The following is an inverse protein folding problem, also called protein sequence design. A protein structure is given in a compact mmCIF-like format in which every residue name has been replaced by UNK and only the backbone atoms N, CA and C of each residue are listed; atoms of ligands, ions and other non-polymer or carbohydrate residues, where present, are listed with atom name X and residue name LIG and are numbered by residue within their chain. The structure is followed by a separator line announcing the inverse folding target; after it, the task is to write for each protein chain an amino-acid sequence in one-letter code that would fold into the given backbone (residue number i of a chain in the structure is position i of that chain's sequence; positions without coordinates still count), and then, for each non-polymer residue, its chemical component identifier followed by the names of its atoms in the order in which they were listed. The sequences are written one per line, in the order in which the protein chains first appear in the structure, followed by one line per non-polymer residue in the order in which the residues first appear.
data_IF_169109463008
#
_entry.id   IF_169109463008
#
_cell.length_a   1.000
_cell.length_b   1.000
_cell.length_c   1.000
_cell.angle_alpha   90.00
_cell.angle_beta   90.00
_cell.angle_gamma   90.00
#
_symmetry.space_group_name_H-M   'P 1'
#
loop_
_entity.id
_entity.type
_entity.pdbx_description
1 polymer ?
#
# COMPACT_ATOMS: atom_id res chain seq x y z
N UNK A 1 -52.24 -26.16 7.10
CA UNK A 1 -50.89 -25.55 6.82
C UNK A 1 -51.39 -23.92 6.98
N UNK A 2 -51.03 -23.70 8.23
CA UNK A 2 -51.46 -22.04 8.57
C UNK A 2 -50.88 -20.87 8.70
N UNK A 3 -51.28 -20.06 8.24
CA UNK A 3 -51.07 -18.79 7.10
C UNK A 3 -49.54 -18.40 7.87
N UNK A 4 -49.47 -18.45 9.39
CA UNK A 4 -47.75 -18.39 9.73
C UNK A 4 -46.89 -19.10 8.82
N UNK A 5 -46.80 -20.19 8.37
CA UNK A 5 -45.88 -20.98 7.84
C UNK A 5 -45.85 -20.31 6.68
N UNK A 6 -46.93 -20.13 5.73
CA UNK A 6 -47.34 -19.49 4.96
C UNK A 6 -46.07 -18.43 4.77
N UNK A 7 -46.71 -17.38 5.50
CA UNK A 7 -46.00 -16.33 5.79
C UNK A 7 -44.02 -16.26 5.95
N UNK A 8 -43.60 -17.30 6.78
CA UNK A 8 -42.24 -17.46 7.00
C UNK A 8 -41.80 -17.99 5.70
N UNK A 9 -42.53 -18.67 4.98
CA UNK A 9 -42.14 -19.21 3.47
C UNK A 9 -41.62 -18.27 2.37
N UNK A 10 -42.70 -17.48 2.54
CA UNK A 10 -42.62 -16.32 1.32
C UNK A 10 -41.74 -15.09 1.50
N UNK A 11 -41.17 -14.86 3.26
CA UNK A 11 -40.03 -13.69 3.66
C UNK A 11 -38.58 -14.58 3.17
N UNK A 12 -38.95 -16.18 3.54
CA UNK A 12 -38.14 -17.06 3.56
C UNK A 12 -37.19 -16.94 1.96
N UNK A 13 -37.82 -17.47 1.14
CA UNK A 13 -37.41 -17.06 -0.62
C UNK A 13 -37.61 -15.76 -1.07
N UNK A 14 -38.08 -14.48 -0.29
CA UNK A 14 -37.58 -13.08 -0.43
C UNK A 14 -36.30 -12.87 -0.36
N UNK A 15 -35.64 -12.99 0.80
CA UNK A 15 -34.81 -13.36 1.41
C UNK A 15 -33.47 -14.01 0.67
N UNK A 16 -33.96 -15.13 0.27
CA UNK A 16 -32.85 -16.13 -0.86
C UNK A 16 -32.54 -15.47 -2.28
N UNK A 17 -33.57 -15.01 -2.34
CA UNK A 17 -33.93 -14.08 -3.84
C UNK A 17 -32.97 -12.91 -4.18
N UNK A 18 -32.88 -12.39 -2.66
CA UNK A 18 -32.32 -11.23 -2.82
C UNK A 18 -30.83 -11.71 -2.67
N UNK A 19 -30.32 -12.23 -1.66
CA UNK A 19 -29.28 -12.97 -1.76
C UNK A 19 -28.65 -13.53 -3.23
N UNK A 20 -29.51 -14.33 -3.78
CA UNK A 20 -28.85 -14.83 -4.94
C UNK A 20 -28.69 -13.65 -5.81
N UNK A 21 -29.68 -13.07 -5.63
CA UNK A 21 -29.35 -11.64 -6.78
C UNK A 21 -28.05 -11.02 -6.91
N UNK A 22 -27.90 -10.40 -5.16
CA UNK A 22 -26.40 -10.10 -4.65
C UNK A 22 -25.33 -11.12 -4.99
N UNK A 23 -25.47 -12.38 -5.10
CA UNK A 23 -24.20 -13.45 -5.53
C UNK A 23 -24.26 -13.24 -6.90
N UNK A 24 -25.05 -13.29 -7.96
CA UNK A 24 -25.05 -13.00 -9.10
C UNK A 24 -24.63 -11.88 -9.97
N UNK A 25 -24.74 -10.58 -8.99
CA UNK A 25 -24.71 -9.40 -8.97
C UNK A 25 -24.68 -8.96 -10.85
N UNK A 26 -26.08 -9.02 -10.94
CA UNK A 26 -26.20 -8.88 -12.92
C UNK A 26 -25.65 -7.56 -13.24
N UNK A 27 -25.52 -7.37 -14.72
CA UNK A 27 -25.13 -5.44 -15.00
C UNK A 27 -26.49 -4.47 -14.56
N UNK A 28 -27.42 -4.66 -14.14
CA UNK A 28 -28.38 -3.39 -14.02
C UNK A 28 -28.40 -3.53 -12.45
N UNK A 29 -28.10 -4.55 -11.51
CA UNK A 29 -28.09 -4.16 -10.15
C UNK A 29 -26.42 -3.70 -9.60
N UNK A 30 -25.69 -4.10 -10.49
CA UNK A 30 -24.12 -3.67 -10.31
C UNK A 30 -24.25 -2.07 -10.40
N UNK A 31 -24.57 -1.58 -11.72
CA UNK A 31 -25.00 -0.48 -11.74
C UNK A 31 -25.91 0.64 -11.05
N UNK A 32 -26.64 -0.03 -10.37
CA UNK A 32 -27.66 0.67 -9.71
C UNK A 32 -27.11 1.26 -8.45
N UNK A 33 -26.20 -0.14 -7.95
CA UNK A 33 -25.53 -0.23 -6.86
C UNK A 33 -24.81 1.37 -6.69
N UNK A 34 -23.57 1.31 -7.59
CA UNK A 34 -22.68 2.07 -7.77
C UNK A 34 -23.12 3.35 -8.37
N UNK A 35 -24.42 3.84 -8.59
CA UNK A 35 -24.96 4.80 -8.90
C UNK A 35 -25.15 5.22 -7.50
N UNK A 36 -26.00 4.69 -6.86
CA UNK A 36 -26.47 4.82 -5.56
C UNK A 36 -25.40 4.91 -4.11
N UNK A 37 -24.24 4.13 -4.58
CA UNK A 37 -22.41 4.41 -3.46
C UNK A 37 -22.46 5.92 -3.87
N UNK A 38 -21.97 6.40 -5.21
CA UNK A 38 -21.81 7.53 -5.54
C UNK A 38 -22.75 8.90 -5.18
N UNK A 39 -23.53 8.56 -5.40
CA UNK A 39 -24.59 9.31 -4.63
C UNK A 39 -24.61 9.75 -3.27
N UNK A 40 -24.32 8.97 -2.78
CA UNK A 40 -24.42 8.58 -1.19
C UNK A 40 -22.66 9.36 -0.64
N UNK A 41 -21.72 8.96 -1.18
CA UNK A 41 -20.25 9.57 -0.88
C UNK A 41 -20.32 11.59 -1.22
N UNK A 42 -21.36 11.59 -2.82
CA UNK A 42 -21.18 12.93 -2.70
C UNK A 42 -22.20 14.11 -1.58
N UNK A 43 -23.43 13.31 -1.18
CA UNK A 43 -24.13 13.82 -0.40
C UNK A 43 -23.78 13.74 0.98
N UNK A 44 -22.91 12.50 1.70
CA UNK A 44 -22.27 12.66 2.71
C UNK A 44 -21.05 12.11 2.71
N UNK A 45 -19.87 13.55 2.41
CA UNK A 45 -18.64 13.67 2.14
C UNK A 45 -18.31 13.13 3.40
N UNK A 46 -17.22 12.68 3.68
CA UNK A 46 -16.41 12.41 4.78
C UNK A 46 -15.57 13.55 5.45
N UNK A 47 -16.23 13.39 6.58
CA UNK A 47 -15.58 14.74 6.80
C UNK A 47 -13.85 14.34 7.33
N UNK A 48 -12.72 15.48 7.07
CA UNK A 48 -11.47 15.12 7.84
C UNK A 48 -11.81 15.43 8.92
N UNK A 49 -11.27 13.99 9.59
CA UNK A 49 -11.15 14.63 11.23
C UNK A 49 -9.46 14.21 11.58
N UNK A 50 -9.13 15.08 12.30
CA UNK A 50 -8.00 15.42 12.99
C UNK A 50 -7.02 13.87 13.66
N UNK A 51 -8.28 13.59 14.72
CA UNK A 51 -8.03 12.24 15.71
C UNK A 51 -7.75 10.99 14.96
N UNK A 52 -8.01 10.92 13.62
CA UNK A 52 -8.14 9.95 12.88
C UNK A 52 -6.01 9.41 12.39
N UNK A 53 -5.91 8.59 13.04
CA UNK A 53 -4.27 8.19 13.01
C UNK A 53 -3.92 8.34 11.34
N UNK A 54 -4.83 8.51 10.25
CA UNK A 54 -4.16 8.00 9.09
C UNK A 54 -4.37 9.43 8.33
N UNK A 55 -3.02 9.90 7.81
CA UNK A 55 -2.27 11.13 6.77
C UNK A 55 -1.98 10.64 5.53
N UNK A 56 -2.78 11.08 4.51
CA UNK A 56 -2.40 10.97 2.97
C UNK A 56 -1.54 12.36 2.76
N UNK A 57 -0.20 11.61 2.71
CA UNK A 57 0.89 12.50 1.63
C UNK A 57 0.54 12.49 0.04
N UNK A 58 -0.49 13.65 -0.65
CA UNK A 58 -0.17 13.50 -2.22
C UNK A 58 1.13 14.36 -2.67
N UNK A 59 0.98 14.06 -3.75
CA UNK A 59 1.35 14.96 -4.74
C UNK A 59 1.02 15.34 -5.48
N UNK A 60 0.57 17.04 -5.46
CA UNK A 60 -0.16 18.10 -5.73
C UNK A 60 0.90 18.81 -6.62
N UNK A 61 0.22 19.80 -7.02
CA UNK A 61 1.13 20.81 -8.16
C UNK A 61 1.88 22.15 -7.56
N UNK A 62 1.66 22.08 -6.20
CA UNK A 62 2.41 22.94 -5.80
C UNK A 62 3.99 21.94 -5.08
N UNK A 63 3.50 20.50 -5.00
CA UNK A 63 4.87 19.57 -4.49
C UNK A 63 5.64 19.77 -6.09
N UNK A 64 4.96 19.44 -7.47
CA UNK A 64 5.17 19.14 -8.34
C UNK A 64 6.02 20.61 -8.68
N UNK A 65 5.68 21.80 -8.79
CA UNK A 65 6.51 23.06 -8.96
C UNK A 65 7.56 23.06 -7.75
N UNK A 66 7.80 22.67 -6.72
CA UNK A 66 8.64 23.30 -5.84
C UNK A 66 9.62 21.80 -5.80
N UNK A 67 9.30 20.87 -6.09
CA UNK A 67 10.81 19.57 -6.15
C UNK A 67 11.02 19.42 -7.50
N UNK A 68 9.82 19.49 -8.51
CA UNK A 68 9.86 19.22 -10.02
C UNK A 68 9.41 18.05 -10.62
N UNK A 69 9.25 17.68 -11.58
CA UNK A 69 8.67 16.77 -12.35
C UNK A 69 9.03 15.59 -12.20
N UNK A 70 7.48 14.87 -11.97
CA UNK A 70 6.88 13.55 -11.59
C UNK A 70 7.79 12.39 -12.83
N UNK A 71 8.49 11.34 -12.99
CA UNK A 71 8.72 10.54 -11.63
C UNK A 71 9.70 11.52 -10.75
N UNK A 72 9.53 11.50 -9.35
CA UNK A 72 11.44 11.85 -8.68
C UNK A 72 12.12 10.82 -8.59
N UNK A 73 13.30 11.57 -8.34
CA UNK A 73 14.36 10.05 -8.35
C UNK A 73 13.67 9.45 -6.31
N UNK A 74 14.55 8.31 -6.70
CA UNK A 74 14.73 7.58 -5.21
C UNK A 74 15.02 8.27 -3.99
N UNK A 75 16.09 8.64 -4.10
CA UNK A 75 16.57 9.66 -3.04
C UNK A 75 15.66 10.80 -2.63
N UNK A 76 14.77 11.66 -3.58
CA UNK A 76 13.85 12.28 -2.98
C UNK A 76 13.08 11.50 -2.10
N UNK A 77 12.63 10.59 -2.70
CA UNK A 77 11.38 9.26 -2.32
C UNK A 77 12.13 8.78 -0.79
N UNK A 78 13.92 8.53 -0.98
CA UNK A 78 14.27 8.33 0.70
C UNK A 78 14.46 9.38 1.73
N UNK A 79 14.54 10.77 1.27
CA UNK A 79 13.82 11.84 2.32
C UNK A 79 12.64 12.14 2.30
N UNK A 80 11.82 12.21 1.47
CA UNK A 80 10.37 11.79 2.30
C UNK A 80 9.82 10.87 3.02
N UNK A 81 10.81 9.82 2.96
CA UNK A 81 10.67 8.60 3.99
C UNK A 81 10.94 8.58 5.55
N UNK A 82 12.50 9.06 5.04
CA UNK A 82 12.94 9.75 6.42
C UNK A 82 12.04 10.54 7.43
N UNK A 83 11.90 12.09 6.48
CA UNK A 83 10.52 12.89 7.30
C UNK A 83 9.58 12.09 7.88
N UNK A 84 9.32 11.18 7.03
CA UNK A 84 7.82 10.73 8.16
C UNK A 84 8.42 9.89 9.24
N UNK A 85 9.23 8.69 9.12
CA UNK A 85 9.41 7.96 10.10
C UNK A 85 9.47 9.28 11.08
N UNK A 86 10.66 10.18 11.19
CA UNK A 86 11.05 11.28 11.87
C UNK A 86 9.90 11.51 12.73
N UNK A 87 8.69 11.95 11.96
CA UNK A 87 7.37 12.55 12.33
C UNK A 87 6.76 11.51 12.97
N UNK A 88 6.98 10.09 13.20
CA UNK A 88 6.43 9.48 13.77
C UNK A 88 5.24 8.46 13.51
N UNK A 89 5.54 8.53 12.10
CA UNK A 89 4.75 7.06 11.25
C UNK A 89 4.90 6.12 11.62
N UNK A 90 3.47 5.38 12.05
CA UNK A 90 3.70 3.89 12.98
C UNK A 90 3.64 2.78 11.55
N UNK A 91 3.39 2.99 10.76
CA UNK A 91 3.38 2.74 9.37
C UNK A 91 3.51 3.58 8.05
N UNK A 92 4.54 3.61 6.86
CA UNK A 92 4.29 4.22 5.72
C UNK A 92 3.77 3.46 4.65
N UNK A 93 2.83 3.74 3.84
CA UNK A 93 2.59 2.93 2.64
C UNK A 93 2.73 3.57 1.19
N UNK A 94 3.13 2.97 0.38
CA UNK A 94 3.45 3.61 -1.09
C UNK A 94 2.19 3.01 -2.17
N UNK A 95 1.24 3.77 -2.45
CA UNK A 95 0.56 3.30 -3.02
C UNK A 95 1.18 3.69 -4.18
N UNK A 96 2.02 2.93 -5.11
CA UNK A 96 2.68 2.88 -6.33
C UNK A 96 3.91 1.75 -5.91
N UNK A 97 3.95 1.25 -7.56
CA UNK A 97 5.26 0.30 -7.69
C UNK A 97 6.12 0.85 -8.31
N UNK A 98 7.31 0.11 -8.18
CA UNK A 98 8.79 0.55 -8.55
C UNK A 98 9.01 -0.79 -9.41
N UNK A 99 8.69 -0.75 -10.36
CA UNK A 99 8.92 -2.17 -10.99
C UNK A 99 10.68 -1.87 -12.30
N UNK A 100 10.64 -0.77 -12.38
CA UNK A 100 11.60 -0.05 -13.38
C UNK A 100 12.99 0.31 -12.03
N UNK A 101 14.40 -0.03 -12.22
CA UNK A 101 15.35 0.92 -12.24
C UNK A 101 15.31 2.15 -12.39
N UNK A 102 15.63 2.75 -11.20
CA UNK A 102 15.56 4.47 -11.06
C UNK A 102 16.41 5.17 -12.58
N UNK A 103 16.07 5.59 -13.36
CA UNK A 103 16.72 6.42 -14.30
C UNK A 103 17.70 7.64 -14.08
N UNK A 104 17.78 8.36 -13.01
CA UNK A 104 18.34 9.22 -12.26
C UNK A 104 18.84 8.63 -11.63
N UNK A 105 19.44 7.59 -11.04
CA UNK A 105 20.82 6.97 -10.85
C UNK A 105 22.23 7.72 -11.71
N UNK A 106 23.08 7.10 -11.18
CA UNK A 106 24.37 7.76 -11.85
C UNK A 106 24.35 7.31 -12.85
N UNK A 107 25.08 5.48 -12.97
CA UNK A 107 24.99 4.80 -13.71
C UNK A 107 24.07 4.84 -14.59
N UNK A 108 22.98 5.09 -14.45
CA UNK A 108 21.62 4.78 -15.41
C UNK A 108 21.45 6.46 -16.35
N UNK A 109 21.79 7.48 -15.49
CA UNK A 109 21.56 8.56 -16.16
C UNK A 109 22.27 8.56 -17.31
N UNK A 110 23.58 8.47 -17.43
CA UNK A 110 24.35 8.82 -18.41
C UNK A 110 24.28 8.01 -20.04
N UNK A 111 23.49 6.90 -19.72
CA UNK A 111 22.76 6.19 -20.70
C UNK A 111 22.37 6.96 -21.93
N UNK A 112 21.70 8.49 -21.09
CA UNK A 112 20.40 8.94 -22.26
C UNK A 112 21.73 10.52 -22.42
N UNK A 113 22.65 10.40 -22.26
CA UNK A 113 23.81 11.78 -22.56
C UNK A 113 24.71 11.43 -23.87
N UNK A 114 24.55 12.01 -24.64
CA UNK A 114 25.44 11.81 -26.31
C UNK A 114 26.86 11.33 -25.58
N UNK A 115 27.41 10.50 -26.26
CA UNK A 115 28.27 9.40 -26.14
C UNK A 115 29.88 10.17 -26.71
N UNK A 116 30.46 10.69 -25.90
CA UNK A 116 31.75 10.60 -26.26
C UNK A 116 32.85 10.12 -25.56
N UNK A 117 34.61 10.42 -26.23
CA UNK A 117 35.20 9.57 -25.00
C UNK A 117 35.87 10.41 -23.98
N UNK A 118 35.11 11.32 -23.62
CA UNK A 118 35.27 12.04 -22.35
C UNK A 118 34.15 11.29 -21.10
N UNK A 119 33.19 10.96 -21.31
CA UNK A 119 31.90 10.20 -20.80
C UNK A 119 32.53 8.84 -20.58
N UNK A 120 32.81 7.90 -21.56
CA UNK A 120 33.93 6.84 -21.14
C UNK A 120 34.71 6.84 -19.34
N UNK A 121 35.61 8.27 -19.48
CA UNK A 121 36.42 7.97 -18.41
C UNK A 121 35.47 8.45 -17.27
N UNK A 122 34.23 9.34 -17.35
CA UNK A 122 33.75 9.88 -16.37
C UNK A 122 32.65 8.45 -16.05
N UNK A 123 32.46 7.83 -16.67
CA UNK A 123 31.35 6.14 -16.56
C UNK A 123 32.04 5.77 -15.25
N UNK A 124 33.05 5.56 -15.33
CA UNK A 124 33.91 4.61 -14.09
C UNK A 124 34.19 4.75 -12.93
N UNK A 125 34.09 6.56 -12.83
CA UNK A 125 33.60 7.26 -11.59
C UNK A 125 32.24 7.13 -11.32
N UNK A 126 31.67 7.45 -11.91
CA UNK A 126 30.20 7.41 -11.84
C UNK A 126 29.28 5.40 -11.35
N UNK A 127 30.15 4.86 -11.83
CA UNK A 127 29.49 3.33 -11.32
C UNK A 127 30.26 3.25 -10.20
N UNK A 128 31.10 3.79 -9.24
CA UNK A 128 31.22 3.87 -7.82
C UNK A 128 30.20 4.09 -6.73
N UNK A 129 29.37 5.29 -7.61
CA UNK A 129 28.35 6.25 -6.93
C UNK A 129 27.54 5.02 -6.41
N UNK A 130 26.75 5.38 -5.19
CA UNK A 130 25.76 4.52 -4.78
C UNK A 130 24.49 5.00 -5.51
N UNK A 131 24.05 3.60 -6.06
CA UNK A 131 22.27 4.14 -6.99
C UNK A 131 21.33 4.43 -6.13
N UNK A 132 20.74 5.35 -6.44
CA UNK A 132 19.05 5.77 -5.59
C UNK A 132 18.29 4.88 -5.17
N UNK A 133 18.42 3.25 -5.71
CA UNK A 133 17.57 2.49 -5.57
C UNK A 133 18.18 1.65 -4.16
N UNK A 134 19.20 2.06 -3.87
CA UNK A 134 20.28 1.73 -2.84
C UNK A 134 20.30 2.20 -1.52
N UNK A 135 20.21 3.08 -1.47
CA UNK A 135 19.71 4.46 -0.85
C UNK A 135 18.19 4.47 -0.40
N UNK A 136 17.23 4.26 -1.21
CA UNK A 136 15.75 3.92 -0.70
C UNK A 136 15.38 2.49 -0.39
N UNK A 137 16.15 1.73 -0.52
CA UNK A 137 16.08 0.26 -0.04
C UNK A 137 16.83 0.49 1.22
N UNK A 138 17.70 0.60 1.40
CA UNK A 138 18.45 1.26 2.57
C UNK A 138 17.93 1.93 3.95
N UNK A 139 17.00 3.03 3.48
CA UNK A 139 15.81 3.88 4.09
C UNK A 139 14.54 3.12 4.02
N UNK A 140 14.32 2.20 3.39
CA UNK A 140 12.67 1.49 3.43
C UNK A 140 13.46 0.54 4.87
N UNK A 141 14.43 -0.31 4.49
CA UNK A 141 14.77 -1.19 5.89
C UNK A 141 14.86 -0.56 7.52
N UNK A 142 14.71 1.18 7.22
CA UNK A 142 14.75 1.18 8.79
C UNK A 142 13.38 1.89 9.17
N UNK A 143 12.45 1.69 8.11
CA UNK A 143 11.08 2.10 8.85
C UNK A 143 9.93 0.98 8.71
N UNK A 144 8.44 1.04 9.15
CA UNK A 144 7.86 -0.03 8.91
C UNK A 144 7.04 0.65 7.44
N UNK A 145 7.74 -0.02 6.15
CA UNK A 145 7.27 0.26 4.97
C UNK A 145 6.62 -0.82 4.75
N UNK A 146 5.28 -0.50 4.32
CA UNK A 146 4.10 -1.22 2.62
C UNK A 146 4.82 -1.27 1.29
N UNK A 147 4.93 -2.00 1.04
CA UNK A 147 5.44 -1.60 -0.70
C UNK A 147 4.15 -2.06 -1.65
N UNK A 148 4.03 -1.53 -2.78
CA UNK A 148 2.52 -2.10 -3.84
C UNK A 148 3.38 -2.96 -4.45
N UNK A 149 2.43 -3.97 -4.88
CA UNK A 149 3.08 -5.31 -5.87
C UNK A 149 1.91 -5.69 -6.69
N UNK A 150 2.43 -5.82 -8.03
CA UNK A 150 1.61 -6.22 -9.08
C UNK A 150 1.58 -7.59 -9.23
N UNK A 151 0.29 -8.49 -9.10
CA UNK A 151 0.01 -10.23 -9.21
C UNK A 151 0.10 -10.58 -10.82
N UNK A 152 0.90 -10.85 -11.27
CA UNK A 152 1.06 -11.46 -12.55
C UNK A 152 0.56 -12.52 -12.32
N UNK A 153 -0.63 -13.42 -13.57
CA UNK A 153 -1.29 -14.61 -13.90
C UNK A 153 0.12 -15.05 -14.41
N UNK A 154 1.18 -15.05 -14.83
CA UNK A 154 2.61 -15.60 -15.09
C UNK A 154 2.64 -16.33 -14.40
N UNK A 155 2.96 -17.96 -14.63
CA UNK A 155 3.56 -19.32 -13.80
C UNK A 155 4.58 -19.06 -12.53
N UNK A 156 4.49 -17.76 -12.17
CA UNK A 156 5.09 -17.71 -11.02
C UNK A 156 4.76 -17.35 -9.54
N UNK A 157 4.54 -18.66 -8.80
CA UNK A 157 4.03 -18.99 -7.67
C UNK A 157 4.32 -18.36 -6.37
N UNK A 158 5.58 -17.43 -6.99
CA UNK A 158 6.12 -17.14 -5.55
C UNK A 158 5.86 -15.22 -5.22
N UNK A 159 4.67 -15.00 -4.27
CA UNK A 159 4.69 -14.04 -3.50
C UNK A 159 5.82 -13.60 -3.20
N UNK A 160 6.47 -12.28 -2.99
CA UNK A 160 7.88 -11.44 -2.88
C UNK A 160 7.86 -12.23 -1.56
N UNK A 161 9.34 -13.07 -1.40
CA UNK A 161 9.94 -13.37 0.09
C UNK A 161 9.63 -12.37 0.98
N UNK A 162 8.85 -12.16 1.90
CA UNK A 162 8.77 -11.13 3.42
C UNK A 162 10.20 -11.18 3.62
N UNK A 163 10.85 -9.76 3.54
CA UNK A 163 12.34 -10.03 4.48
C UNK A 163 11.92 -10.02 5.95
N UNK A 164 12.68 -10.68 6.53
CA UNK A 164 12.42 -10.72 7.92
C UNK A 164 12.87 -9.27 8.73
N UNK A 165 13.47 -8.51 7.91
CA UNK A 165 13.92 -6.94 8.47
C UNK A 165 12.94 -5.86 8.90
N UNK A 166 12.05 -6.74 8.07
CA UNK A 166 11.11 -5.75 8.77
C UNK A 166 10.08 -5.90 10.16
N UNK A 167 10.08 -5.09 11.09
CA UNK A 167 9.41 -5.03 12.27
C UNK A 167 7.51 -5.21 11.72
N UNK A 168 7.44 -4.91 10.51
CA UNK A 168 6.00 -4.84 9.98
C UNK A 168 5.55 -6.24 9.82
N UNK A 169 6.36 -6.98 9.36
CA UNK A 169 6.49 -8.43 9.15
C UNK A 169 5.55 -9.35 10.44
N UNK A 170 7.24 -8.79 11.48
CA UNK A 170 7.07 -9.55 12.69
C UNK A 170 5.64 -9.45 13.31
N UNK A 171 5.07 -8.01 13.10
CA UNK A 171 3.86 -7.80 13.69
C UNK A 171 2.59 -8.31 13.04
N UNK A 172 2.63 -8.33 11.88
CA UNK A 172 1.38 -9.07 11.09
C UNK A 172 1.33 -10.81 11.39
N UNK A 173 2.84 -11.37 11.10
CA UNK A 173 2.75 -12.96 11.66
C UNK A 173 2.54 -13.28 13.22
N UNK A 174 2.78 -11.79 14.24
CA UNK A 174 2.73 -12.26 15.27
C UNK A 174 1.39 -11.99 15.59
N UNK A 175 0.47 -11.30 15.00
CA UNK A 175 -0.79 -10.95 15.36
C UNK A 175 -1.84 -12.16 14.97
N UNK A 176 -1.48 -12.95 13.94
CA UNK A 176 -1.98 -14.35 13.11
C UNK A 176 -1.77 -15.44 13.80
N UNK A 177 -1.26 -15.52 14.79
CA UNK A 177 -1.69 -16.43 15.29
C UNK A 177 -3.37 -17.82 15.73
N UNK A 178 -3.41 -18.98 15.46
CA UNK A 178 -3.99 -19.25 14.98
C UNK A 178 -4.75 -19.41 16.15
N UNK A 179 -6.39 -18.39 15.80
CA UNK A 179 -7.15 -17.93 16.98
C UNK A 179 -8.10 -19.77 17.14
N UNK A 180 -7.89 -19.35 18.82
CA UNK A 180 -8.67 -20.76 19.39
C UNK A 180 -9.97 -20.28 19.44
N UNK A 181 -10.96 -21.13 19.17
CA UNK A 181 -12.07 -21.03 18.70
C UNK A 181 -13.02 -20.46 20.34
N UNK A 182 -13.55 -19.40 20.44
CA UNK A 182 -14.73 -19.02 20.59
C UNK A 182 -14.84 -17.79 21.44
N UNK A 183 -14.41 -16.42 20.89
CA UNK A 183 -14.45 -15.35 21.38
C UNK A 183 -14.81 -14.14 20.54
N UNK A 184 -15.79 -12.68 20.74
CA UNK A 184 -16.10 -11.77 20.05
C UNK A 184 -15.08 -10.84 20.35
N UNK A 185 -15.05 -10.06 18.70
CA UNK A 185 -14.07 -9.61 18.43
C UNK A 185 -13.92 -8.63 19.15
N UNK A 186 -12.95 -7.90 20.10
CA UNK A 186 -11.99 -7.20 20.62
C UNK A 186 -10.95 -6.44 19.82
N UNK A 187 -10.41 -5.47 19.11
CA UNK A 187 -9.04 -4.91 18.46
C UNK A 187 -8.59 -4.48 20.22
N UNK A 188 -7.76 -5.60 20.89
CA UNK A 188 -6.76 -5.45 21.38
C UNK A 188 -4.95 -4.59 20.69
N UNK A 189 -5.21 -3.49 20.86
CA UNK A 189 -3.63 -3.24 21.06
C UNK A 189 -2.50 -3.96 20.85
N UNK A 190 -2.38 -4.59 19.64
CA UNK A 190 -1.08 -5.17 19.46
C UNK A 190 -0.12 -4.45 20.28
N UNK A 191 0.42 -4.79 21.63
CA UNK A 191 1.58 -4.16 22.34
C UNK A 191 2.93 -4.67 22.01
N UNK A 192 3.77 -3.35 21.54
CA UNK A 192 5.36 -3.92 21.00
C UNK A 192 5.58 -5.49 22.10
N UNK A 193 6.45 -5.70 22.03
CA UNK A 193 6.96 -6.72 22.10
C UNK A 193 8.52 -5.77 22.97
N UNK A 194 8.26 -5.49 24.82
CA UNK A 194 9.57 -5.11 25.19
C UNK A 194 10.98 -5.66 24.75
N UNK A 195 11.62 -4.85 24.61
CA UNK A 195 13.10 -4.83 23.57
C UNK A 195 13.78 -5.33 24.47
N UNK A 196 14.41 -6.78 24.78
CA UNK A 196 15.51 -6.83 25.95
C UNK A 196 16.62 -6.09 25.33
N UNK A 197 16.79 -5.50 26.66
CA UNK A 197 18.21 -4.90 26.66
C UNK A 197 19.52 -5.83 26.33
N UNK A 198 19.75 -5.23 25.28
CA UNK A 198 21.38 -5.75 24.48
C UNK A 198 22.12 -4.87 25.81
N UNK A 199 23.21 -5.30 26.50
CA UNK A 199 24.18 -4.54 26.84
C UNK A 199 24.99 -4.94 25.85
#
# INVERSE_FOLDING_TARGET
MGPRLLYSLIVGAAILASLALRVWDPAPVARLRSLVFDSYQRLSPLKFDPELPVRIVDIDEESLKRIGQWPWPRTILSDLLSKLRDAGAATIGFDMVFPEPDRMSPANAVKFWPQSDQLTQLKTELDELPSNDQIFAETIATAPVVMGFIASPSNQTALPESSPASPSAAMIRACSRPTIRGQPRVLRRCKPPRSARAR
#
